data_IF_077669081673
#
_entry.id   IF_077669081673
#
_cell.length_a   1.000
_cell.length_b   1.000
_cell.length_c   1.000
_cell.angle_alpha   90.00
_cell.angle_beta   90.00
_cell.angle_gamma   90.00
#
_symmetry.space_group_name_H-M   'P 1'
#
loop_
_entity.id
_entity.type
_entity.pdbx_description
1 polymer ?
#
# COMPACT_ATOMS: atom_id res chain seq x y z
N UNK A 1 2.03 -9.77 9.83
CA UNK A 1 2.68 -8.69 9.21
C UNK A 1 1.55 -7.73 8.39
N UNK A 2 1.15 -6.73 9.17
CA UNK A 2 -0.14 -5.94 8.20
C UNK A 2 0.22 -5.54 6.85
N UNK A 3 1.70 -5.04 6.52
CA UNK A 3 2.15 -4.12 5.24
C UNK A 3 1.93 -5.28 4.20
N UNK A 4 2.58 -6.36 4.57
CA UNK A 4 2.70 -7.74 3.57
C UNK A 4 0.97 -7.56 3.22
N UNK A 5 -0.03 -7.99 3.75
CA UNK A 5 -1.31 -7.98 3.83
C UNK A 5 -1.94 -6.76 2.76
N UNK A 6 -1.49 -5.73 3.52
CA UNK A 6 -2.00 -4.15 2.20
C UNK A 6 -0.97 -4.13 0.77
N UNK A 7 -0.01 -4.85 1.14
CA UNK A 7 0.69 -4.65 -0.19
C UNK A 7 -0.08 -6.01 -1.41
N UNK A 8 -0.67 -6.58 -0.82
CA UNK A 8 -1.08 -7.79 -1.63
C UNK A 8 -2.86 -7.45 -1.81
N UNK A 9 -3.52 -6.23 -0.56
CA UNK A 9 -5.24 -6.16 -1.31
C UNK A 9 -5.32 -5.05 -2.24
N UNK A 10 -3.95 -3.48 -1.94
CA UNK A 10 -4.08 -2.44 -2.64
C UNK A 10 -2.96 -2.14 -3.13
N UNK A 11 -3.16 -1.70 -4.54
CA UNK A 11 -2.00 -1.00 -5.00
C UNK A 11 -1.80 0.28 -4.46
N UNK A 12 -0.68 0.61 -4.96
CA UNK A 12 -0.26 1.87 -4.33
C UNK A 12 -0.60 3.18 -5.41
N UNK A 13 -1.21 2.91 -6.56
CA UNK A 13 -2.23 3.81 -6.91
C UNK A 13 -3.25 4.20 -6.96
N UNK A 14 -3.51 3.04 -6.38
CA UNK A 14 -5.50 2.84 -5.53
C UNK A 14 -5.04 3.79 -4.21
N UNK A 15 -4.00 3.55 -3.23
CA UNK A 15 -3.81 4.00 -1.91
C UNK A 15 -3.85 5.39 -1.83
N UNK A 16 -3.38 5.96 -3.04
CA UNK A 16 -2.52 7.44 -2.92
C UNK A 16 -3.89 8.36 -2.66
N UNK A 17 -5.34 7.23 -3.39
CA UNK A 17 -6.67 8.35 -3.57
C UNK A 17 -7.58 7.89 -2.16
N UNK A 18 -6.64 7.34 -1.11
CA UNK A 18 -6.85 6.92 -0.04
C UNK A 18 -7.05 7.03 1.98
N UNK A 19 -7.84 7.16 2.63
CA UNK A 19 -6.75 7.39 3.63
C UNK A 19 -7.86 7.36 4.81
N UNK A 20 -7.26 6.58 6.06
CA UNK A 20 -8.01 6.19 6.79
C UNK A 20 -9.24 6.27 7.68
N UNK A 21 -9.57 8.18 7.73
CA UNK A 21 -10.60 8.81 7.73
C UNK A 21 -11.26 9.64 6.76
N UNK A 22 -10.76 9.41 5.60
CA UNK A 22 -11.53 10.22 4.08
C UNK A 22 -11.13 11.31 4.28
N UNK A 23 -9.95 12.13 5.50
CA UNK A 23 -9.26 13.29 5.14
C UNK A 23 -8.63 13.83 3.69
N UNK A 24 -9.33 14.91 3.27
CA UNK A 24 -8.29 15.75 2.37
C UNK A 24 -8.89 15.28 1.07
N UNK A 25 -10.11 14.89 0.77
CA UNK A 25 -11.03 14.56 -0.63
C UNK A 25 -10.47 13.23 -0.67
N UNK A 26 -10.01 12.06 0.37
CA UNK A 26 -9.58 10.66 -0.34
C UNK A 26 -10.76 9.88 0.27
N UNK A 27 -10.70 8.83 -0.42
CA UNK A 27 -11.28 7.95 -0.24
C UNK A 27 -11.46 7.23 1.46
N UNK A 28 -12.76 7.02 2.29
CA UNK A 28 -12.39 6.39 3.40
C UNK A 28 -12.28 5.29 3.31
N UNK A 29 -11.35 4.10 3.81
CA UNK A 29 -10.66 2.76 3.73
C UNK A 29 -11.96 2.28 4.93
N UNK A 30 -11.79 2.90 5.92
CA UNK A 30 -12.49 2.53 7.40
C UNK A 30 -13.79 1.80 7.26
N UNK A 31 -14.17 1.74 6.53
CA UNK A 31 -15.77 1.50 6.04
C UNK A 31 -15.60 0.44 5.10
N UNK A 32 -14.50 -0.23 4.79
CA UNK A 32 -14.34 -1.11 3.56
C UNK A 32 -14.64 -2.62 4.25
N UNK A 33 -15.65 -2.93 3.96
CA UNK A 33 -15.52 -4.53 4.51
C UNK A 33 -14.24 -5.46 5.21
N UNK A 34 -13.51 -5.32 3.29
CA UNK A 34 -12.04 -5.76 3.65
C UNK A 34 -11.06 -5.76 4.72
N UNK A 35 -11.70 -4.52 4.50
CA UNK A 35 -10.48 -3.82 6.13
C UNK A 35 -10.99 -4.25 7.63
N UNK A 36 -12.02 -4.16 7.27
CA UNK A 36 -12.86 -4.64 8.60
C UNK A 36 -12.75 -6.37 8.82
N UNK A 37 -12.41 -6.86 8.00
CA UNK A 37 -12.22 -8.49 7.95
C UNK A 37 -10.62 -9.01 8.29
N UNK A 38 -9.79 -7.98 8.09
CA UNK A 38 -8.30 -8.13 8.39
C UNK A 38 -8.19 -7.42 9.47
N UNK A 39 -8.62 -6.20 9.97
CA UNK A 39 -8.71 -5.69 11.23
C UNK A 39 -8.93 -7.28 12.57
N UNK A 40 -10.55 -7.29 12.80
CA UNK A 40 -11.09 -8.51 12.77
C UNK A 40 -9.70 -9.69 13.32
N UNK A 41 -9.11 -10.67 11.99
CA UNK A 41 -8.33 -11.44 12.33
C UNK A 41 -6.94 -11.20 12.19
N UNK A 42 -6.53 -9.75 12.18
CA UNK A 42 -4.87 -9.54 12.77
C UNK A 42 -5.41 -9.05 14.62
N UNK A 43 -6.52 -8.86 14.96
CA UNK A 43 -6.71 -8.65 16.25
C UNK A 43 -7.18 -9.47 17.34
N UNK A 44 -7.59 -11.02 16.57
CA UNK A 44 -8.36 -12.12 17.52
C UNK A 44 -6.50 -13.15 17.22
N UNK A 45 -6.07 -13.03 16.42
CA UNK A 45 -5.10 -13.93 16.57
C UNK A 45 -3.86 -13.21 17.01
N UNK A 46 -3.65 -11.89 17.09
CA UNK A 46 -2.31 -11.39 17.67
C UNK A 46 -2.98 -10.89 19.25
N UNK A 47 -2.62 -11.46 19.76
CA UNK A 47 -3.11 -10.83 21.36
C UNK A 47 -2.72 -9.40 22.16
N UNK A 48 -1.48 -9.39 21.74
CA UNK A 48 -0.86 -7.50 21.52
C UNK A 48 -0.73 -6.69 20.72
N UNK A 49 -1.53 -7.28 19.51
CA UNK A 49 -2.17 -6.38 18.90
C UNK A 49 -3.28 -5.51 18.79
N UNK A 50 -3.65 -4.00 19.29
CA UNK A 50 -4.94 -3.82 19.64
C UNK A 50 -5.42 -3.38 18.67
N UNK A 51 -6.89 -2.79 18.17
CA UNK A 51 -7.55 -1.92 16.98
C UNK A 51 -6.56 -1.14 17.00
N UNK A 52 -6.75 0.31 17.90
CA UNK A 52 -5.85 1.39 17.64
C UNK A 52 -4.70 1.28 16.88
N UNK A 53 -3.66 0.13 17.05
CA UNK A 53 -2.31 -0.42 16.77
C UNK A 53 -2.46 -0.77 15.22
N UNK A 54 -3.32 -1.29 14.94
CA UNK A 54 -3.79 -1.46 13.70
C UNK A 54 -4.47 -0.42 12.76
N UNK A 55 -5.55 0.31 13.11
CA UNK A 55 -5.64 1.85 12.44
C UNK A 55 -4.04 2.69 12.34
N UNK A 56 -3.28 2.46 13.21
CA UNK A 56 -2.28 3.56 13.12
C UNK A 56 -1.62 3.00 11.81
N UNK A 57 -0.77 1.81 12.05
CA UNK A 57 -0.44 1.14 10.89
C UNK A 57 -0.74 1.06 9.48
N UNK A 58 -2.21 0.83 9.18
CA UNK A 58 -3.07 1.05 7.91
C UNK A 58 -3.04 2.85 7.73
N UNK A 59 -3.16 3.47 8.39
CA UNK A 59 -3.20 4.86 8.13
C UNK A 59 -1.76 5.40 7.62
N UNK A 60 -0.94 5.21 8.65
CA UNK A 60 0.96 5.26 8.66
C UNK A 60 1.03 5.00 6.84
N UNK A 61 0.45 3.75 6.85
CA UNK A 61 1.09 2.74 5.03
C UNK A 61 0.55 3.86 3.99
N UNK A 62 -1.10 4.09 4.15
CA UNK A 62 -1.51 4.97 3.21
C UNK A 62 -1.07 5.81 3.34
N UNK A 63 -0.72 7.15 4.05
CA UNK A 63 -0.25 7.61 3.72
C UNK A 63 1.48 8.26 2.99
N UNK A 64 1.94 7.13 2.99
CA UNK A 64 3.49 6.68 2.48
C UNK A 64 2.66 6.45 1.13
N UNK A 65 2.12 6.14 0.69
CA UNK A 65 1.54 5.72 -0.88
C UNK A 65 1.93 6.45 -1.57
N UNK A 66 1.51 7.77 -2.36
CA UNK A 66 2.39 9.13 -3.07
C UNK A 66 4.14 8.00 -2.86
N UNK A 67 5.04 8.10 -1.80
CA UNK A 67 6.18 7.87 -2.04
C UNK A 67 6.65 6.66 -2.71
N UNK A 68 5.68 5.73 -1.86
CA UNK A 68 5.77 4.44 -2.85
C UNK A 68 5.49 4.10 -4.43
N UNK A 69 4.96 4.89 -4.61
CA UNK A 69 4.38 5.01 -5.97
C UNK A 69 5.50 5.25 -7.02
N UNK A 70 6.16 6.29 -6.46
CA UNK A 70 7.25 7.24 -6.93
C UNK A 70 8.02 6.38 -7.12
N UNK A 71 8.81 4.97 -6.15
CA UNK A 71 9.23 4.57 -5.98
C UNK A 71 9.58 3.11 -6.84
N UNK A 72 8.26 2.73 -7.40
CA UNK A 72 7.67 1.98 -8.21
C UNK A 72 8.23 2.80 -9.28
N UNK A 73 7.36 3.77 -9.43
CA UNK A 73 7.75 4.17 -11.32
C UNK A 73 9.11 4.20 -11.47
N UNK A 74 9.99 4.88 -10.71
CA UNK A 74 11.29 4.62 -10.74
C UNK A 74 11.77 3.69 -11.29
N UNK A 75 11.68 2.55 -10.77
CA UNK A 75 12.33 1.28 -10.88
C UNK A 75 11.96 0.81 -12.15
N UNK A 76 10.94 0.97 -13.07
CA UNK A 76 10.13 0.44 -13.90
C UNK A 76 10.94 1.42 -15.12
N UNK A 77 11.01 2.77 -15.02
CA UNK A 77 11.88 3.31 -15.71
C UNK A 77 12.85 3.17 -16.06
N UNK A 78 14.19 2.59 -14.84
CA UNK A 78 15.05 2.08 -14.79
C UNK A 78 14.82 0.66 -15.89
N UNK A 79 14.18 -0.35 -15.49
CA UNK A 79 14.26 -1.52 -15.68
C UNK A 79 13.85 -2.01 -18.04
N UNK A 80 13.13 -0.54 -18.01
CA UNK A 80 12.86 -0.59 -19.46
C UNK A 80 14.22 0.67 -20.36
N UNK A 81 15.15 1.22 -19.36
CA UNK A 81 16.29 1.42 -20.26
C UNK A 81 17.36 1.41 -20.26
N UNK A 82 17.27 -0.04 -19.34
CA UNK A 82 18.47 -1.22 -19.22
C UNK A 82 17.66 -2.49 -20.26
N UNK A 83 16.28 -2.58 -20.55
CA UNK A 83 16.29 -3.42 -22.02
C UNK A 83 16.42 -3.02 -23.31
N UNK A 84 16.12 -1.54 -23.26
CA UNK A 84 16.79 -0.76 -24.18
C UNK A 84 17.92 -0.92 -24.68
N UNK A 85 18.69 -0.52 -24.08
CA UNK A 85 20.42 -0.63 -24.15
C UNK A 85 20.77 -2.11 -24.46
N UNK A 86 20.56 -3.16 -23.97
CA UNK A 86 20.47 -4.75 -23.96
C UNK A 86 20.31 -5.12 -25.20
N UNK A 87 18.84 -4.22 -25.85
CA UNK A 87 18.98 -4.72 -27.16
C UNK A 87 19.53 -3.81 -28.06
N UNK A 88 19.77 -2.74 -28.45
CA UNK A 88 20.84 -2.15 -29.18
C UNK A 88 22.14 -2.92 -29.30
N UNK A 89 22.98 -3.42 -27.70
CA UNK A 89 24.23 -3.77 -27.68
C UNK A 89 24.16 -5.29 -28.68
N UNK A 90 23.08 -6.10 -29.09
CA UNK A 90 22.83 -7.10 -29.31
C UNK A 90 22.65 -7.20 -31.21
N UNK A 91 22.37 -5.94 -31.59
CA UNK A 91 21.99 -5.54 -33.08
C UNK A 91 23.10 -5.28 -33.70
#
# INVERSE_FOLDING_TARGET
NIYRILNKTLTNECSIKCSWKGLRNNFKVSNLHFIKIIKKQVTSHYVTSTETEFENIVAEWLRFATQRHKRDKRKENENVNENEKSNEENN
#
